data_IF_748181937561
#
_entry.id   IF_748181937561
#
_cell.length_a   1.000
_cell.length_b   1.000
_cell.length_c   1.000
_cell.angle_alpha   90.00
_cell.angle_beta   90.00
_cell.angle_gamma   90.00
#
_symmetry.space_group_name_H-M   'P 1'
#
loop_
_entity.id
_entity.type
_entity.pdbx_description
1 polymer ?
#
# COMPACT_ATOMS: atom_id res chain seq x y z
N UNK A 1 -13.48 -15.27 25.56
CA UNK A 1 -12.09 -14.68 24.71
C UNK A 1 -12.40 -13.97 23.49
N UNK A 2 -11.69 -12.72 23.25
CA UNK A 2 -11.64 -11.98 22.56
C UNK A 2 -10.65 -12.06 21.37
N UNK A 3 -11.21 -12.50 19.75
CA UNK A 3 -10.02 -13.07 18.91
C UNK A 3 -9.25 -11.70 18.63
N UNK A 4 -8.11 -11.79 18.86
CA UNK A 4 -7.10 -10.36 18.42
C UNK A 4 -7.62 -9.85 17.18
N UNK A 5 -8.03 -10.79 16.20
CA UNK A 5 -7.94 -9.68 14.98
C UNK A 5 -9.37 -9.57 14.58
N UNK A 6 -10.17 -9.55 16.16
CA UNK A 6 -11.19 -8.53 15.94
C UNK A 6 -11.23 -7.06 16.09
N UNK A 7 -9.63 -6.65 16.67
CA UNK A 7 -9.22 -5.42 16.97
C UNK A 7 -8.50 -4.77 16.19
N UNK A 8 -8.27 -5.56 15.37
CA UNK A 8 -7.26 -4.72 14.05
C UNK A 8 -8.01 -4.08 13.48
N UNK A 9 -7.63 -2.87 13.36
CA UNK A 9 -8.39 -1.62 12.36
C UNK A 9 -7.99 -2.00 10.80
N UNK A 10 -8.43 -2.48 10.39
CA UNK A 10 -8.61 -2.65 8.82
C UNK A 10 -8.60 -1.10 8.14
N UNK A 11 -7.70 -1.32 7.08
CA UNK A 11 -8.68 0.29 6.06
C UNK A 11 -9.63 0.56 5.78
N UNK A 12 -10.67 1.34 5.89
CA UNK A 12 -11.72 1.59 5.06
C UNK A 12 -11.88 1.90 4.10
N UNK A 13 -12.79 1.64 3.58
CA UNK A 13 -12.81 1.64 1.56
C UNK A 13 -12.72 3.11 1.38
N UNK A 14 -12.95 4.20 2.58
CA UNK A 14 -12.78 5.36 1.63
C UNK A 14 -11.11 5.73 2.20
N UNK A 15 -10.53 4.67 2.83
CA UNK A 15 -9.00 5.06 3.01
C UNK A 15 -8.24 4.77 2.03
N UNK A 16 -8.69 3.32 1.49
CA UNK A 16 -8.23 2.46 0.14
C UNK A 16 -8.41 3.22 -0.96
N UNK A 17 -10.13 3.77 -1.12
CA UNK A 17 -9.86 4.72 -2.59
C UNK A 17 -9.21 6.08 -2.61
N UNK A 18 -9.07 6.60 -1.15
CA UNK A 18 -7.82 7.68 -0.96
C UNK A 18 -6.23 7.51 -1.67
N UNK A 19 -5.83 5.99 -1.58
CA UNK A 19 -4.65 5.52 -2.09
C UNK A 19 -4.57 4.82 -2.95
N UNK A 20 -5.33 4.46 -3.71
CA UNK A 20 -5.84 3.43 -5.05
C UNK A 20 -7.03 3.70 -5.57
N UNK A 21 -7.92 4.95 -5.52
CA UNK A 21 -8.66 5.22 -6.27
C UNK A 21 -9.00 5.55 -7.50
N UNK A 22 -7.44 5.63 -8.02
CA UNK A 22 -7.83 6.09 -9.88
C UNK A 22 -5.98 4.79 -10.06
N UNK A 23 -6.22 4.88 -11.08
CA UNK A 23 -4.61 3.94 -11.66
C UNK A 23 -3.34 4.57 -11.35
N UNK A 24 -3.31 5.90 -11.75
CA UNK A 24 -2.20 6.62 -11.53
C UNK A 24 -1.54 6.78 -9.79
N UNK A 25 -2.57 6.60 -8.62
CA UNK A 25 -2.61 6.22 -7.86
C UNK A 25 -1.84 5.25 -7.16
N UNK A 26 -2.37 4.09 -7.65
CA UNK A 26 -1.99 2.77 -7.58
C UNK A 26 -0.44 2.40 -7.78
N UNK A 27 -0.23 3.15 -9.13
CA UNK A 27 1.00 3.13 -10.47
C UNK A 27 1.91 3.98 -9.15
N UNK A 28 1.64 4.99 -8.32
CA UNK A 28 2.62 5.46 -7.59
C UNK A 28 3.07 4.55 -6.22
N UNK A 29 1.76 4.03 -5.86
CA UNK A 29 1.93 3.42 -4.93
C UNK A 29 2.63 2.48 -5.05
N UNK A 30 2.86 1.46 -5.68
CA UNK A 30 3.39 0.19 -6.84
C UNK A 30 5.33 0.57 -6.76
N UNK A 31 4.96 1.50 -7.64
CA UNK A 31 6.03 2.28 -7.31
C UNK A 31 7.02 2.24 -5.85
N UNK A 32 6.39 3.08 -5.41
CA UNK A 32 6.84 3.21 -3.77
C UNK A 32 7.20 2.14 -3.14
N UNK A 33 5.99 1.11 -3.14
CA UNK A 33 6.28 -0.24 -2.27
C UNK A 33 7.52 -0.74 -3.04
N UNK A 34 7.55 -0.48 -4.41
CA UNK A 34 8.37 -1.89 -5.05
C UNK A 34 9.83 -1.39 -4.71
N UNK A 35 10.26 -0.01 -4.61
CA UNK A 35 11.62 0.91 -5.02
C UNK A 35 11.83 1.70 -3.41
N UNK A 36 11.01 1.36 -1.98
CA UNK A 36 11.70 2.34 -0.94
C UNK A 36 12.45 3.15 -0.70
N UNK A 37 13.70 2.23 -1.27
CA UNK A 37 14.99 3.22 -1.44
C UNK A 37 15.70 3.91 -2.99
N UNK A 38 14.55 3.99 -3.65
CA UNK A 38 15.31 4.27 -5.08
C UNK A 38 15.24 2.95 -5.81
N UNK A 39 14.59 2.88 -6.91
CA UNK A 39 15.55 1.75 -8.18
C UNK A 39 16.81 1.52 -8.31
N UNK A 40 17.10 0.43 -7.21
CA UNK A 40 19.16 0.32 -8.31
C UNK A 40 18.75 -0.67 -8.78
N UNK A 41 19.12 -0.49 -10.31
CA UNK A 41 19.63 -1.61 -11.18
C UNK A 41 20.56 -2.70 -10.94
N UNK A 42 20.15 -3.76 -10.63
CA UNK A 42 21.16 -5.54 -10.19
C UNK A 42 22.64 -5.51 -11.10
N UNK A 43 22.53 -4.82 -12.19
CA UNK A 43 23.33 -4.90 -12.85
C UNK A 43 24.79 -3.77 -13.47
N UNK A 44 23.96 -3.04 -12.81
CA UNK A 44 24.51 -1.66 -12.86
C UNK A 44 25.84 -1.48 -11.93
#
# INVERSE_FOLDING_TARGET
MKNPIQGQKGMSLNQFLEKYGSEEQCEEALERFRWPDGFVCPSC
#
